data_IF_638489486078
#
_entry.id   IF_638489486078
#
_cell.length_a   1.000
_cell.length_b   1.000
_cell.length_c   1.000
_cell.angle_alpha   90.00
_cell.angle_beta   90.00
_cell.angle_gamma   90.00
#
_symmetry.space_group_name_H-M   'P 1'
#
loop_
_entity.id
_entity.type
_entity.pdbx_description
1 polymer ?
#
# COMPACT_ATOMS: atom_id res chain seq x y z
N UNK A 1 4.73 -0.04 20.00
CA UNK A 1 3.71 -0.10 21.73
C UNK A 1 2.77 -0.48 20.61
N UNK A 2 1.94 0.47 19.89
CA UNK A 2 0.60 0.71 19.37
C UNK A 2 0.65 -0.67 18.27
N UNK A 3 1.63 -0.83 17.46
CA UNK A 3 1.81 -2.24 16.65
C UNK A 3 2.06 -3.34 17.37
N UNK A 4 2.18 -3.38 18.59
CA UNK A 4 2.27 -4.42 19.57
C UNK A 4 1.05 -4.76 19.73
N UNK A 5 0.39 -3.96 20.14
CA UNK A 5 -0.94 -3.71 20.54
C UNK A 5 -2.36 -4.34 19.85
N UNK A 6 -1.63 -3.94 18.39
CA UNK A 6 -2.87 -4.19 17.29
C UNK A 6 -2.29 -5.68 17.63
N UNK A 7 -1.46 -6.21 16.99
CA UNK A 7 -1.19 -7.58 16.90
C UNK A 7 -1.15 -8.31 17.88
N UNK A 8 -1.42 -7.95 19.02
CA UNK A 8 -1.96 -8.70 20.45
C UNK A 8 -3.07 -8.57 20.30
N UNK A 9 -4.26 -7.77 20.32
CA UNK A 9 -5.55 -7.87 19.93
C UNK A 9 -5.82 -9.02 18.45
N UNK A 10 -5.20 -8.58 17.41
CA UNK A 10 -5.61 -9.56 16.28
C UNK A 10 -5.03 -11.37 16.69
N UNK A 11 -4.24 -11.62 17.57
CA UNK A 11 -3.61 -12.59 18.23
C UNK A 11 -4.35 -13.04 19.33
N UNK A 12 -5.59 -12.21 19.27
CA UNK A 12 -6.37 -12.75 21.23
C UNK A 12 -7.74 -13.45 20.04
N UNK A 13 -7.87 -12.75 18.82
CA UNK A 13 -8.95 -12.88 18.44
C UNK A 13 -9.32 -14.05 17.22
N UNK A 14 -7.38 -14.68 16.81
CA UNK A 14 -7.30 -15.29 16.55
C UNK A 14 -7.89 -17.04 17.28
N UNK A 15 -7.82 -16.96 18.65
CA UNK A 15 -7.96 -17.74 19.16
C UNK A 15 -9.23 -18.01 19.41
N UNK A 16 -10.64 -17.39 18.56
CA UNK A 16 -11.97 -17.56 19.19
C UNK A 16 -12.41 -17.57 17.86
N UNK A 17 -12.12 -17.64 16.31
CA UNK A 17 -12.65 -18.27 15.27
C UNK A 17 -11.86 -18.38 14.31
N UNK A 18 -11.84 -19.65 14.09
CA UNK A 18 -11.16 -20.35 12.85
C UNK A 18 -11.14 -19.24 11.00
N UNK A 19 -12.39 -18.85 11.05
CA UNK A 19 -12.27 -18.04 9.41
C UNK A 19 -11.48 -16.70 9.69
N UNK A 20 -11.68 -16.15 11.13
CA UNK A 20 -10.72 -14.66 11.37
C UNK A 20 -9.29 -15.23 11.17
N UNK A 21 -9.05 -15.76 11.81
CA UNK A 21 -7.53 -16.77 11.89
C UNK A 21 -6.60 -16.89 10.37
N UNK A 22 -7.63 -17.22 9.66
CA UNK A 22 -6.97 -17.40 7.94
C UNK A 22 -6.81 -15.60 7.25
N UNK A 23 -7.97 -15.13 8.25
CA UNK A 23 -7.72 -13.72 7.61
C UNK A 23 -6.65 -13.03 8.00
N UNK A 24 -6.12 -12.97 9.43
CA UNK A 24 -5.19 -12.83 9.73
C UNK A 24 -3.72 -13.14 9.50
N UNK A 25 -4.12 -14.70 9.26
CA UNK A 25 -2.71 -14.81 8.96
C UNK A 25 -2.41 -14.16 7.20
N UNK A 26 -3.05 -14.01 6.42
CA UNK A 26 -2.96 -13.33 5.06
C UNK A 26 -2.60 -11.96 5.35
N UNK A 27 -3.27 -11.03 6.52
CA UNK A 27 -2.64 -9.95 6.98
C UNK A 27 -1.75 -9.95 7.15
N UNK A 28 -0.79 -10.46 7.76
CA UNK A 28 0.49 -10.78 8.42
C UNK A 28 1.43 -10.28 7.51
N UNK A 29 1.33 -11.88 6.88
CA UNK A 29 1.99 -12.20 5.08
C UNK A 29 2.20 -11.28 4.54
N UNK A 30 1.19 -10.20 4.46
CA UNK A 30 1.06 -9.17 3.43
C UNK A 30 1.62 -8.13 4.10
N UNK A 31 1.49 -7.65 5.19
CA UNK A 31 2.40 -6.53 5.83
C UNK A 31 3.67 -6.99 5.52
N UNK A 32 4.26 -8.13 6.09
CA UNK A 32 5.34 -8.13 5.78
C UNK A 32 6.21 -8.60 4.75
N UNK A 33 5.52 -8.45 3.29
CA UNK A 33 5.69 -8.28 1.79
C UNK A 33 6.17 -7.26 1.91
N UNK A 34 4.87 -6.06 2.49
CA UNK A 34 5.03 -4.63 2.35
C UNK A 34 6.16 -4.29 3.10
N UNK A 35 6.39 -4.47 4.13
CA UNK A 35 7.47 -3.99 4.79
C UNK A 35 9.07 -4.48 3.99
N UNK A 36 9.19 -5.28 3.27
CA UNK A 36 10.11 -6.37 2.59
C UNK A 36 10.08 -5.11 1.49
N UNK A 37 8.84 -5.10 0.71
CA UNK A 37 9.49 -4.19 -0.11
C UNK A 37 9.62 -3.09 -0.37
N UNK A 38 9.48 -2.15 1.01
CA UNK A 38 9.46 -0.65 1.47
C UNK A 38 10.92 -0.71 1.40
N UNK A 39 11.62 -1.34 2.39
CA UNK A 39 13.33 -1.52 3.00
C UNK A 39 13.41 -1.75 1.26
N UNK A 40 13.62 -2.79 0.75
CA UNK A 40 14.19 -2.73 -0.78
C UNK A 40 14.06 -1.28 -1.78
N UNK A 41 12.86 -0.68 -1.77
CA UNK A 41 12.65 0.50 -2.64
C UNK A 41 13.50 1.37 -2.16
N UNK A 42 13.14 1.58 -0.47
CA UNK A 42 14.09 2.43 0.03
C UNK A 42 15.77 2.55 -0.27
N UNK A 43 16.69 1.24 -0.05
CA UNK A 43 17.64 1.27 -0.19
C UNK A 43 18.00 1.52 -1.52
N UNK A 44 17.47 0.74 -2.90
CA UNK A 44 17.36 0.78 -4.08
C UNK A 44 17.32 2.64 -4.38
N UNK A 45 16.21 3.42 -4.17
CA UNK A 45 16.62 4.22 -4.35
C UNK A 45 17.50 5.50 -3.98
N UNK A 46 17.71 5.24 -2.74
CA UNK A 46 18.98 6.06 -2.24
C UNK A 46 20.57 5.66 -2.75
N UNK A 47 20.71 4.08 -3.44
CA UNK A 47 21.85 3.67 -4.66
C UNK A 47 21.68 4.38 -5.71
N UNK A 48 20.92 4.50 -6.22
CA UNK A 48 20.87 5.46 -7.36
C UNK A 48 20.97 6.67 -7.57
N UNK A 49 20.30 7.25 -6.34
CA UNK A 49 20.55 8.67 -5.96
C UNK A 49 18.97 9.60 -6.64
N UNK A 50 18.73 8.96 -7.80
CA UNK A 50 17.57 9.59 -8.41
C UNK A 50 16.11 8.52 -8.10
N UNK A 51 15.16 9.25 -7.92
CA UNK A 51 13.71 8.43 -7.65
C UNK A 51 13.23 7.94 -8.83
N UNK A 52 13.29 9.32 -10.20
CA UNK A 52 12.89 8.89 -11.12
C UNK A 52 13.63 7.64 -12.20
N UNK A 53 14.82 7.73 -11.70
CA UNK A 53 15.60 6.52 -12.60
C UNK A 53 15.47 5.39 -11.85
N UNK A 54 15.39 4.99 -10.58
CA UNK A 54 14.62 3.87 -10.00
C UNK A 54 13.82 3.30 -10.43
N UNK A 55 12.43 4.29 -10.41
CA UNK A 55 11.28 4.04 -10.75
C UNK A 55 11.42 3.63 -12.29
N UNK A 56 11.87 4.69 -13.04
CA UNK A 56 11.59 3.91 -14.06
C UNK A 56 12.50 2.57 -14.71
N UNK A 57 13.30 2.78 -13.86
CA UNK A 57 14.32 0.80 -14.54
C UNK A 57 13.39 0.04 -13.67
N UNK A 58 12.47 -0.10 -12.45
CA UNK A 58 11.57 -0.92 -12.04
C UNK A 58 10.11 -1.41 -12.69
N UNK A 59 9.71 0.01 -12.97
CA UNK A 59 8.57 -0.13 -14.08
C UNK A 59 8.98 -0.87 -15.43
N UNK A 60 9.76 -0.69 -15.98
CA UNK A 60 10.60 -1.29 -17.16
C UNK A 60 10.43 -2.79 -17.33
N UNK A 61 11.07 -3.10 -15.81
CA UNK A 61 11.30 -4.62 -15.68
C UNK A 61 9.56 -5.40 -15.40
N UNK A 62 9.09 -4.75 -14.48
CA UNK A 62 7.55 -5.03 -14.40
C UNK A 62 6.88 -4.75 -15.35
N UNK A 63 7.24 -4.12 -16.53
CA UNK A 63 6.12 -4.16 -17.73
C UNK A 63 6.84 -5.26 -18.59
N UNK A 64 7.92 -5.16 -18.58
CA UNK A 64 8.47 -6.51 -19.53
C UNK A 64 8.35 -8.07 -19.36
N UNK A 65 8.30 -7.84 -18.10
CA UNK A 65 7.81 -9.37 -17.07
C UNK A 65 5.99 -9.59 -17.52
N UNK A 66 5.16 -8.34 -17.04
CA UNK A 66 3.82 -8.71 -17.38
C UNK A 66 3.43 -8.68 -19.16
N UNK A 67 4.32 -8.22 -19.74
CA UNK A 67 3.83 -8.13 -21.52
C UNK A 67 4.07 -9.75 -21.64
N UNK A 68 5.39 -10.43 -21.52
CA UNK A 68 6.05 -11.87 -21.69
C UNK A 68 4.42 -12.57 -20.93
N UNK A 69 4.55 -12.50 -19.89
CA UNK A 69 2.94 -13.25 -19.34
C UNK A 69 1.74 -12.77 -19.87
N UNK A 70 1.33 -12.44 -20.63
CA UNK A 70 0.26 -11.91 -21.43
C UNK A 70 0.37 -11.95 -22.70
N UNK A 71 1.22 -12.74 -23.17
CA UNK A 71 1.58 -13.07 -24.45
C UNK A 71 1.70 -14.03 -24.39
N UNK A 72 1.89 -14.98 -23.69
CA UNK A 72 2.16 -16.33 -23.47
C UNK A 72 0.69 -17.12 -22.93
N UNK A 73 0.08 -16.49 -21.87
CA UNK A 73 -1.20 -16.98 -21.47
C UNK A 73 -2.51 -16.14 -22.07
N UNK A 74 -2.29 -14.77 -22.39
CA UNK A 74 -3.62 -14.47 -22.78
C UNK A 74 -3.50 -13.24 -23.70
N UNK A 75 -3.68 -14.09 -25.26
CA UNK A 75 -3.15 -13.11 -26.03
C UNK A 75 -4.12 -12.26 -26.38
N UNK A 76 -5.74 -12.14 -25.99
CA UNK A 76 -6.95 -11.32 -26.50
C UNK A 76 -7.01 -10.46 -25.22
N UNK A 77 -6.62 -10.33 -24.04
CA UNK A 77 -7.13 -9.86 -22.72
C UNK A 77 -6.53 -8.20 -23.42
N UNK A 78 -5.38 -8.35 -23.69
CA UNK A 78 -5.23 -6.76 -23.84
C UNK A 78 -5.92 -5.93 -24.71
N UNK A 79 -6.38 -6.25 -26.21
CA UNK A 79 -7.20 -5.55 -26.75
C UNK A 79 -8.49 -5.32 -26.07
N UNK A 80 -9.10 -6.04 -25.53
CA UNK A 80 -10.31 -5.89 -25.02
C UNK A 80 -10.26 -4.85 -23.13
N UNK A 81 -9.22 -4.97 -22.36
CA UNK A 81 -9.09 -3.72 -21.44
C UNK A 81 -8.85 -1.98 -22.64
N UNK A 82 -8.61 -2.27 -22.99
CA UNK A 82 -7.78 -0.85 -23.67
C UNK A 82 -8.85 -0.40 -24.36
N UNK A 83 -9.68 -0.99 -25.26
CA UNK A 83 -10.88 -0.60 -26.09
C UNK A 83 -12.01 0.27 -25.09
N UNK A 84 -12.44 -0.68 -24.07
CA UNK A 84 -13.43 0.19 -22.69
C UNK A 84 -13.20 1.17 -22.19
N UNK A 85 -12.12 1.06 -21.57
CA UNK A 85 -11.60 1.99 -20.01
C UNK A 85 -10.17 2.61 -20.50
N UNK A 86 -10.00 3.39 -21.77
CA UNK A 86 -8.75 3.62 -21.79
C UNK A 86 -8.37 5.25 -20.97
N UNK A 87 -9.41 5.79 -20.72
CA UNK A 87 -9.38 7.37 -19.88
C UNK A 87 -9.56 6.66 -18.20
N UNK A 88 -9.92 5.68 -18.15
CA UNK A 88 -9.14 5.52 -16.74
C UNK A 88 -8.36 4.60 -16.59
N UNK A 89 -7.93 4.02 -17.27
CA UNK A 89 -6.69 3.19 -17.47
C UNK A 89 -5.63 4.21 -17.50
N UNK A 90 -5.41 5.61 -18.35
CA UNK A 90 -4.74 6.38 -18.41
C UNK A 90 -4.67 7.33 -17.22
N UNK A 91 -5.88 7.85 -17.00
CA UNK A 91 -5.55 8.68 -15.72
C UNK A 91 -5.15 7.43 -14.10
N UNK A 92 -5.59 6.79 -13.78
CA UNK A 92 -5.47 5.60 -13.04
C UNK A 92 -3.74 5.50 -12.86
N UNK A 93 -3.48 5.02 -14.28
CA UNK A 93 -1.69 4.87 -14.04
C UNK A 93 -1.17 5.83 -13.64
N UNK A 94 -1.51 7.40 -14.52
CA UNK A 94 -0.55 8.65 -14.18
C UNK A 94 -0.65 8.67 -12.74
N UNK A 95 -1.81 8.99 -12.26
CA UNK A 95 -2.46 9.22 -10.78
C UNK A 95 -0.92 8.41 -10.00
N UNK A 96 -0.97 6.59 -10.15
CA UNK A 96 -0.05 6.15 -9.52
C UNK A 96 1.39 6.15 -9.71
N UNK A 97 1.62 6.67 -10.83
CA UNK A 97 2.97 6.88 -11.17
C UNK A 97 3.60 8.07 -9.70
N UNK A 98 2.67 8.99 -9.98
CA UNK A 98 3.12 10.40 -9.07
C UNK A 98 2.82 10.15 -7.77
N UNK A 99 2.08 9.19 -7.31
CA UNK A 99 1.88 9.33 -6.24
C UNK A 99 3.38 7.94 -5.55
N UNK A 100 3.84 7.17 -6.25
CA UNK A 100 4.84 6.58 -5.97
C UNK A 100 6.23 7.12 -6.08
N UNK A 101 5.88 8.24 -6.96
CA UNK A 101 7.40 8.80 -7.32
C UNK A 101 7.49 9.97 -5.96
N UNK A 102 6.55 10.08 -5.63
CA UNK A 102 6.73 11.01 -4.33
C UNK A 102 6.85 10.27 -3.00
N UNK A 103 6.37 9.02 -2.96
CA UNK A 103 7.03 8.02 -1.89
C UNK A 103 8.52 7.47 -2.15
N UNK A 104 8.92 7.08 -2.98
CA UNK A 104 10.21 7.01 -3.52
C UNK A 104 11.55 8.27 -3.57
N UNK A 105 11.01 9.54 -3.25
CA UNK A 105 11.69 10.88 -3.17
C UNK A 105 12.14 11.07 -2.00
N UNK A 106 10.35 10.78 -0.83
CA UNK A 106 10.67 10.70 0.53
C UNK A 106 11.35 9.63 0.90
N UNK A 107 11.54 8.46 0.57
CA UNK A 107 12.63 7.76 0.85
C UNK A 107 14.11 7.77 1.02
N UNK A 108 14.59 8.76 -0.06
CA UNK A 108 15.79 9.57 -0.52
C UNK A 108 16.44 10.28 1.01
N UNK A 109 15.26 11.11 0.95
CA UNK A 109 15.87 12.36 2.34
C UNK A 109 15.41 11.51 3.67
N UNK A 110 14.29 10.76 4.63
CA UNK A 110 13.41 10.81 5.32
C UNK A 110 13.66 9.16 6.11
N UNK A 111 13.54 8.61 7.03
CA UNK A 111 13.66 7.50 7.81
C UNK A 111 12.63 6.79 7.35
N UNK A 112 12.81 5.09 6.46
CA UNK A 112 12.10 4.66 6.25
C UNK A 112 10.46 4.42 6.86
N UNK A 113 10.71 4.01 8.49
CA UNK A 113 10.11 3.75 9.13
C UNK A 113 8.68 5.18 9.34
N UNK A 114 9.28 6.32 9.28
CA UNK A 114 8.30 7.65 8.88
C UNK A 114 7.74 7.75 7.56
N UNK A 115 8.28 7.37 6.61
CA UNK A 115 7.89 7.35 5.19
C UNK A 115 6.92 6.81 5.32
N UNK A 116 7.00 4.88 5.67
CA UNK A 116 6.29 4.23 5.56
C UNK A 116 4.45 4.59 6.39
N UNK A 117 4.75 5.15 7.74
CA UNK A 117 3.89 5.51 9.05
C UNK A 117 2.70 6.29 8.12
N UNK A 118 3.37 7.53 7.70
CA UNK A 118 2.75 8.59 6.70
C UNK A 118 1.72 8.19 5.68
N UNK A 119 2.65 7.37 4.86
CA UNK A 119 1.51 6.25 3.67
C UNK A 119 0.54 5.84 4.72
N UNK A 120 0.51 4.86 5.83
CA UNK A 120 -0.53 4.77 6.45
C UNK A 120 -2.20 5.55 6.60
N UNK A 121 -1.41 7.18 6.71
CA UNK A 121 -2.55 8.22 7.25
C UNK A 121 -3.86 7.75 5.71
N UNK A 122 -3.22 6.88 4.59
CA UNK A 122 -4.47 6.85 3.42
C UNK A 122 -5.52 6.09 3.98
N UNK A 123 -5.65 5.34 4.74
CA UNK A 123 -6.20 4.41 5.20
C UNK A 123 -7.43 5.25 6.25
N UNK A 124 -7.18 6.33 6.94
CA UNK A 124 -7.78 7.69 7.31
C UNK A 124 -8.93 8.07 6.23
N UNK A 125 -8.48 8.75 4.92
CA UNK A 125 -8.74 9.23 4.19
C UNK A 125 -9.34 7.80 3.27
N UNK A 126 -9.59 6.45 3.48
CA UNK A 126 -10.25 5.45 2.32
C UNK A 126 -11.35 5.31 3.50
N UNK A 127 -11.60 5.17 4.49
CA UNK A 127 -12.42 5.35 5.45
C UNK A 127 -13.14 6.43 5.58
N UNK A 128 -12.99 7.68 5.01
CA UNK A 128 -13.65 9.15 5.49
C UNK A 128 -14.28 9.12 3.64
N UNK A 129 -13.87 8.68 2.99
CA UNK A 129 -14.20 8.03 1.20
C UNK A 129 -15.06 7.06 1.19
N UNK A 130 -15.09 6.21 2.39
CA UNK A 130 -16.31 4.97 2.21
C UNK A 130 -17.46 5.55 3.09
N UNK A 131 -17.34 6.46 3.80
CA UNK A 131 -18.39 6.66 4.48
C UNK A 131 -18.96 7.89 3.73
N UNK A 132 -18.29 8.82 3.48
CA UNK A 132 -18.73 10.31 2.59
C UNK A 132 -19.70 9.37 1.22
N UNK A 133 -18.58 8.76 0.69
CA UNK A 133 -19.36 8.44 -0.87
C UNK A 133 -20.48 7.12 -1.04
N UNK A 134 -19.93 5.99 0.19
CA UNK A 134 -20.37 4.58 -0.46
C UNK A 134 -21.76 4.46 0.53
N UNK A 135 -21.62 5.84 1.94
CA UNK A 135 -22.81 5.53 2.56
C UNK A 135 -22.55 4.81 3.61
N UNK A 136 -21.11 4.21 3.89
CA UNK A 136 -20.74 3.22 4.69
C UNK A 136 -20.97 3.09 6.16
N UNK A 137 -21.62 2.52 7.05
CA UNK A 137 -21.97 2.42 8.18
C UNK A 137 -20.49 2.69 9.56
N UNK A 138 -20.46 3.69 10.15
CA UNK A 138 -19.37 3.47 10.84
C UNK A 138 -19.31 2.16 11.77
N UNK A 139 -18.98 1.78 12.12
CA UNK A 139 -18.51 0.30 12.90
C UNK A 139 -17.58 0.67 13.76
N UNK A 140 -18.12 0.54 14.96
CA UNK A 140 -17.12 0.97 16.54
C UNK A 140 -15.72 0.66 16.24
N UNK A 141 -15.45 -0.79 15.20
CA UNK A 141 -14.07 -1.30 14.99
C UNK A 141 -13.19 -0.05 14.24
N UNK A 142 -13.80 0.35 12.96
CA UNK A 142 -13.06 1.41 12.25
C UNK A 142 -12.83 2.52 12.83
N UNK A 143 -13.94 2.89 13.59
CA UNK A 143 -13.58 4.13 14.47
C UNK A 143 -12.29 3.91 15.06
N UNK A 144 -12.37 2.96 16.14
CA UNK A 144 -11.19 2.18 16.86
C UNK A 144 -9.96 2.50 16.37
N UNK A 145 -9.99 1.53 14.98
CA UNK A 145 -8.99 1.31 13.64
C UNK A 145 -8.18 3.05 14.05
N UNK A 146 -9.18 4.02 13.06
CA UNK A 146 -8.97 5.51 13.09
C UNK A 146 -8.25 6.36 14.11
N UNK A 147 -9.07 6.12 15.07
CA UNK A 147 -8.31 6.73 16.64
C UNK A 147 -6.77 6.11 16.61
N UNK A 148 -6.62 4.47 17.17
CA UNK A 148 -5.46 3.99 17.00
C UNK A 148 -3.94 4.48 15.75
N UNK A 149 -4.51 4.27 14.79
CA UNK A 149 -3.90 4.88 13.34
C UNK A 149 -3.57 6.56 13.64
N UNK A 150 -4.20 7.28 14.38
CA UNK A 150 -4.41 9.02 14.33
C UNK A 150 -3.15 9.65 15.81
N UNK A 151 -3.33 8.73 16.84
CA UNK A 151 -2.24 8.51 17.50
C UNK A 151 -1.23 7.43 17.40
N UNK A 152 -0.79 6.81 16.36
CA UNK A 152 0.45 6.37 16.06
C UNK A 152 0.86 7.59 15.36
N UNK A 153 0.84 8.33 14.66
CA UNK A 153 1.46 9.02 13.81
C UNK A 153 1.81 10.50 14.64
N UNK A 154 0.66 10.65 15.41
CA UNK A 154 0.97 12.11 16.57
C UNK A 154 2.10 11.61 17.08
N UNK A 155 2.58 10.47 17.85
CA UNK A 155 3.77 9.78 18.78
C UNK A 155 4.87 9.47 17.34
N UNK A 156 4.50 9.49 16.77
CA UNK A 156 6.07 9.63 15.68
C UNK A 156 6.94 10.85 15.13
N UNK A 157 6.27 11.93 15.57
CA UNK A 157 6.68 13.21 15.69
C UNK A 157 7.37 13.49 16.35
N UNK A 158 8.97 13.22 16.06
CA UNK A 158 9.28 14.23 17.74
C UNK A 158 9.49 15.37 17.60
N UNK A 159 9.28 15.17 19.05
CA UNK A 159 9.88 16.64 19.51
C UNK A 159 11.01 17.05 19.38
#
# INVERSE_FOLDING_TARGET
FICAGLVAYGLVQLWQNKEESRQLTFALITGLFIASYSITDAYGVRLVGSALSFFGAMALFNRLFLFFYLIVLERNFLPRLVRGYQHSFILGGLISFVCYLIILSAYQHLPVALVSSLRETSILFAILLGVLFLREKMTTDKFALAFVLALGIIFLYPT
#
